data_IF_671984436474
#
_entry.id   IF_671984436474
#
_cell.length_a   1.000
_cell.length_b   1.000
_cell.length_c   1.000
_cell.angle_alpha   90.00
_cell.angle_beta   90.00
_cell.angle_gamma   90.00
#
_symmetry.space_group_name_H-M   'P 1'
#
loop_
_entity.id
_entity.type
_entity.pdbx_description
1 polymer ?
#
# COMPACT_ATOMS: atom_id res chain seq x y z
N UNK A 1 47.26 38.05 -33.20
CA UNK A 1 45.99 37.45 -32.36
C UNK A 1 46.42 35.75 -31.78
N UNK A 2 46.40 35.72 -30.54
CA UNK A 2 47.33 34.52 -29.67
C UNK A 2 45.53 33.87 -29.91
N UNK A 3 45.23 33.08 -30.06
CA UNK A 3 44.01 32.36 -29.31
C UNK A 3 44.03 31.89 -28.28
N UNK A 4 44.07 32.20 -27.30
CA UNK A 4 44.12 31.47 -25.92
C UNK A 4 43.43 30.27 -25.28
N UNK A 5 44.06 29.11 -25.58
CA UNK A 5 43.45 27.81 -25.67
C UNK A 5 42.97 27.23 -24.58
N UNK A 6 42.15 28.22 -23.55
CA UNK A 6 41.29 27.55 -22.31
C UNK A 6 41.65 26.22 -22.01
N UNK A 7 43.08 25.63 -21.89
CA UNK A 7 42.94 24.67 -21.49
C UNK A 7 42.52 24.41 -19.43
N UNK A 8 40.96 23.80 -19.80
CA UNK A 8 40.40 23.61 -18.29
C UNK A 8 41.25 22.53 -18.25
N UNK A 9 42.13 22.89 -16.65
CA UNK A 9 43.20 21.73 -15.97
C UNK A 9 41.91 20.96 -15.27
N UNK A 10 42.49 20.10 -15.41
CA UNK A 10 41.31 18.50 -14.81
C UNK A 10 41.07 18.68 -12.96
N UNK A 11 40.07 18.32 -12.40
CA UNK A 11 40.15 18.28 -11.17
C UNK A 11 40.78 17.86 -10.36
N UNK A 12 41.51 18.50 -9.32
CA UNK A 12 42.28 17.67 -8.75
C UNK A 12 41.41 16.38 -8.05
N UNK A 13 42.97 15.05 -7.80
CA UNK A 13 42.15 13.71 -7.82
C UNK A 13 41.33 13.63 -6.22
N UNK A 14 41.66 14.70 -4.99
CA UNK A 14 40.92 14.38 -4.51
C UNK A 14 39.72 15.18 -4.33
N UNK A 15 39.33 16.09 -5.02
CA UNK A 15 38.41 16.08 -5.34
C UNK A 15 37.01 15.63 -6.46
N UNK A 16 37.44 14.33 -7.09
CA UNK A 16 36.56 13.78 -7.66
C UNK A 16 36.61 12.62 -6.70
N UNK A 17 37.65 12.36 -5.89
CA UNK A 17 37.25 11.66 -4.16
C UNK A 17 36.02 12.29 -3.80
N UNK A 18 36.31 13.44 -3.45
CA UNK A 18 34.89 14.21 -2.35
C UNK A 18 33.63 14.35 -3.49
N UNK A 19 33.79 14.31 -4.59
CA UNK A 19 32.52 14.43 -5.70
C UNK A 19 31.81 13.06 -5.87
N UNK A 20 32.89 11.85 -5.70
CA UNK A 20 32.34 10.67 -5.91
C UNK A 20 31.70 10.02 -4.66
N UNK A 21 32.55 10.54 -3.32
CA UNK A 21 31.33 9.53 -2.17
C UNK A 21 30.50 10.86 -1.79
N UNK A 22 30.27 12.05 -1.77
CA UNK A 22 28.73 12.95 -2.07
C UNK A 22 27.75 12.57 -2.52
N UNK A 23 28.42 11.64 -4.22
CA UNK A 23 26.71 11.14 -4.50
C UNK A 23 26.26 9.56 -4.20
N UNK A 24 27.89 9.00 -3.45
CA UNK A 24 27.29 7.71 -2.88
C UNK A 24 26.48 7.76 -1.75
N UNK A 25 26.92 8.79 -0.74
CA UNK A 25 25.84 9.66 0.53
C UNK A 25 24.72 9.64 -0.15
N UNK A 26 24.30 11.06 -1.03
CA UNK A 26 23.56 11.01 -1.77
C UNK A 26 22.86 10.22 -2.14
N UNK A 27 23.07 9.15 -2.90
CA UNK A 27 22.28 7.81 -3.63
C UNK A 27 21.64 7.19 -2.66
N UNK A 28 22.78 6.90 -1.50
CA UNK A 28 22.37 6.22 -0.42
C UNK A 28 21.04 6.53 0.61
N UNK A 29 21.52 7.91 0.87
CA UNK A 29 20.03 8.79 1.49
C UNK A 29 19.07 9.02 0.65
N UNK A 30 18.88 8.85 -0.44
CA UNK A 30 18.11 8.36 -1.56
C UNK A 30 17.49 7.13 -1.06
N UNK A 31 18.11 6.20 -1.31
CA UNK A 31 17.23 4.79 -1.20
C UNK A 31 17.06 4.56 -0.08
N UNK A 32 17.43 4.98 1.28
CA UNK A 32 16.77 4.80 2.39
C UNK A 32 15.75 5.83 2.82
N UNK A 33 15.54 6.80 2.00
CA UNK A 33 14.57 7.41 2.10
C UNK A 33 13.09 6.87 1.40
N UNK A 34 13.29 6.61 0.19
CA UNK A 34 12.75 5.67 -0.56
C UNK A 34 11.73 4.53 -0.66
N UNK A 35 12.18 3.86 0.68
CA UNK A 35 11.55 2.46 1.16
C UNK A 35 10.13 3.28 1.38
N UNK A 36 8.97 2.85 0.82
CA UNK A 36 7.88 3.09 1.04
C UNK A 36 7.89 1.79 2.17
N UNK A 37 7.00 1.58 3.08
CA UNK A 37 6.41 0.86 3.62
C UNK A 37 5.58 -0.18 3.45
N UNK A 38 6.66 -1.42 3.12
CA UNK A 38 5.79 -2.67 2.23
C UNK A 38 4.64 -2.73 3.62
N UNK A 39 3.40 -2.76 2.43
CA UNK A 39 1.87 -3.60 3.39
C UNK A 39 2.18 -5.03 3.67
N UNK A 40 2.01 -5.21 4.15
CA UNK A 40 1.62 -6.93 4.43
C UNK A 40 0.64 -7.29 3.85
N UNK A 41 0.11 -8.29 3.14
CA UNK A 41 -1.13 -8.97 2.61
C UNK A 41 -1.64 -10.21 3.88
N UNK A 42 -2.64 -9.85 4.32
CA UNK A 42 -2.85 -10.73 5.18
C UNK A 42 -4.87 -11.46 5.03
N UNK A 43 -4.64 -12.29 5.95
CA UNK A 43 -6.19 -13.00 5.37
C UNK A 43 -6.86 -12.02 6.38
N UNK A 44 -8.60 -12.09 6.29
CA UNK A 44 -9.20 -11.47 7.32
C UNK A 44 -9.31 -12.42 8.85
N UNK A 45 -8.91 -13.45 9.05
CA UNK A 45 -8.80 -14.40 10.32
C UNK A 45 -7.60 -13.37 10.46
N UNK A 46 -5.95 -13.65 9.89
CA UNK A 46 -4.73 -13.20 10.55
C UNK A 46 -5.29 -11.39 11.29
N UNK A 47 -6.08 -10.52 10.31
CA UNK A 47 -5.81 -9.20 11.16
C UNK A 47 -7.19 -9.15 11.79
N UNK A 48 -7.99 -10.14 12.54
CA UNK A 48 -8.21 -10.48 13.45
C UNK A 48 -7.84 -10.54 14.50
N UNK A 49 -6.92 -11.84 14.32
CA UNK A 49 -6.63 -12.25 15.37
C UNK A 49 -5.35 -11.77 16.46
N UNK A 50 -5.01 -11.07 16.22
CA UNK A 50 -4.62 -9.84 16.99
C UNK A 50 -2.94 -10.19 16.74
N UNK A 51 -2.40 -10.59 15.80
CA UNK A 51 -1.25 -10.85 15.13
C UNK A 51 -0.91 -9.42 14.37
N UNK A 52 -1.78 -8.58 14.45
CA UNK A 52 -1.00 -7.09 14.09
C UNK A 52 -2.17 -6.65 15.41
N UNK A 53 -0.80 -5.09 15.65
CA UNK A 53 -1.56 -4.12 16.44
C UNK A 53 -2.46 -2.92 15.44
N UNK A 54 -2.77 -2.74 16.61
CA UNK A 54 -3.41 -0.90 16.11
C UNK A 54 -2.69 -0.43 15.75
N UNK A 55 -2.82 0.54 14.62
CA UNK A 55 -1.60 1.53 14.12
C UNK A 55 -1.09 0.69 12.91
N UNK A 56 -1.16 -0.45 12.99
CA UNK A 56 -0.35 -1.28 11.54
C UNK A 56 -0.80 -0.98 10.39
N UNK A 57 -0.38 -0.78 8.88
CA UNK A 57 -0.72 -0.83 7.61
C UNK A 57 -1.11 -2.25 7.33
N UNK A 58 -1.86 -2.05 6.48
CA UNK A 58 -2.17 -3.82 6.14
C UNK A 58 -3.16 -3.88 5.05
N UNK A 59 -2.84 -4.93 3.69
CA UNK A 59 -3.61 -5.10 3.13
C UNK A 59 -4.62 -6.63 3.18
N UNK A 60 -5.82 -6.58 3.29
CA UNK A 60 -6.51 -7.48 3.79
C UNK A 60 -7.66 -8.09 2.29
N UNK A 61 -7.66 -9.60 2.34
CA UNK A 61 -8.74 -9.47 1.05
C UNK A 61 -9.80 -10.80 1.68
N UNK A 62 -10.78 -10.26 1.40
CA UNK A 62 -12.13 -11.27 1.40
C UNK A 62 -12.93 -11.00 0.53
N UNK A 63 -14.15 -11.52 0.72
CA UNK A 63 -15.65 -11.40 0.22
C UNK A 63 -16.65 -10.67 0.82
N UNK A 64 -17.05 -9.10 0.15
CA UNK A 64 -17.83 -7.87 0.63
C UNK A 64 -19.00 -9.20 1.09
N UNK A 65 -19.66 -9.30 2.16
CA UNK A 65 -20.97 -9.20 2.61
C UNK A 65 -21.86 -8.53 2.24
N UNK A 66 -21.42 -7.44 3.34
CA UNK A 66 -22.57 -6.18 3.37
C UNK A 66 -21.73 -4.76 3.13
N UNK A 67 -22.55 -3.88 2.66
CA UNK A 67 -21.73 -2.38 3.15
C UNK A 67 -23.00 -1.60 3.41
N UNK A 68 -22.69 -0.34 3.80
CA UNK A 68 -23.12 1.32 4.10
C UNK A 68 -22.57 2.15 3.46
N UNK A 69 -22.92 3.34 3.56
CA UNK A 69 -22.03 4.70 2.96
C UNK A 69 -20.78 4.55 4.19
N UNK A 70 -20.86 4.35 5.21
CA UNK A 70 -20.22 4.13 6.40
C UNK A 70 -18.85 3.14 6.67
N UNK A 71 -19.59 1.79 6.67
CA UNK A 71 -18.65 0.58 6.89
C UNK A 71 -18.89 -0.72 5.85
N UNK A 72 -18.16 -1.22 5.53
CA UNK A 72 -18.15 -2.87 4.99
C UNK A 72 -17.55 -3.70 6.27
N UNK A 73 -18.60 -4.97 5.61
CA UNK A 73 -17.88 -6.12 6.45
C UNK A 73 -17.15 -7.01 5.39
N UNK A 74 -16.37 -7.46 5.90
CA UNK A 74 -15.39 -8.28 4.46
C UNK A 74 -15.51 -9.42 5.49
N UNK A 75 -15.07 -10.72 4.63
CA UNK A 75 -15.89 -12.21 4.96
C UNK A 75 -14.55 -12.80 4.08
N UNK A 76 -13.90 -14.03 5.50
CA UNK A 76 -13.57 -15.07 4.94
C UNK A 76 -13.31 -16.24 5.63
N UNK A 77 -14.22 -17.62 5.01
CA UNK A 77 -14.37 -18.43 6.21
C UNK A 77 -15.93 -17.81 7.03
N UNK A 78 -15.11 -18.41 8.42
CA UNK A 78 -15.96 -17.81 9.65
C UNK A 78 -15.65 -16.75 10.04
N UNK A 79 -14.58 -15.72 9.55
CA UNK A 79 -14.22 -14.68 10.13
C UNK A 79 -15.08 -13.36 9.45
N UNK A 80 -15.00 -12.93 10.01
CA UNK A 80 -15.67 -11.25 9.91
C UNK A 80 -14.93 -9.78 10.29
N UNK A 81 -14.47 -9.11 9.20
CA UNK A 81 -13.87 -8.09 9.09
C UNK A 81 -14.68 -6.71 9.47
N UNK A 82 -14.72 -5.80 10.09
CA UNK A 82 -15.50 -4.45 9.81
C UNK A 82 -14.44 -3.58 9.29
N UNK A 83 -14.81 -2.75 8.11
CA UNK A 83 -14.11 -1.61 7.44
C UNK A 83 -14.50 -0.18 7.89
N UNK A 84 -13.53 0.73 8.32
CA UNK A 84 -15.07 1.88 8.11
C UNK A 84 -14.04 2.51 7.06
N UNK A 85 -15.12 3.38 5.99
CA UNK A 85 -14.54 3.66 4.38
C UNK A 85 -14.33 4.75 4.85
N UNK A 86 -14.53 5.84 5.19
CA UNK A 86 -13.97 6.96 6.01
C UNK A 86 -14.32 8.30 4.97
N UNK A 87 -14.80 8.24 3.63
CA UNK A 87 -13.82 9.02 2.62
C UNK A 87 -13.99 8.36 1.70
N UNK A 88 -13.13 6.97 1.46
CA UNK A 88 -12.43 6.74 0.58
C UNK A 88 -13.65 6.25 -0.47
N UNK A 89 -13.08 6.27 -1.91
CA UNK A 89 -13.32 6.02 -2.93
C UNK A 89 -13.90 4.79 -2.93
N UNK A 90 -15.30 4.42 -3.75
CA UNK A 90 -15.80 3.29 -3.40
C UNK A 90 -15.66 3.21 -4.83
N UNK A 91 -14.94 1.99 -5.70
CA UNK A 91 -15.24 1.78 -7.21
C UNK A 91 -16.40 1.09 -7.68
N UNK A 92 -16.59 1.66 -8.70
CA UNK A 92 -17.99 1.38 -9.59
C UNK A 92 -18.12 0.20 -9.49
N UNK A 93 -17.38 -0.59 -9.72
CA UNK A 93 -17.55 -2.14 -9.84
C UNK A 93 -17.79 -2.86 -8.41
N UNK A 94 -17.92 -2.36 -7.30
CA UNK A 94 -18.02 -3.09 -5.86
C UNK A 94 -19.53 -3.59 -6.18
N UNK A 95 -19.26 -4.41 -5.41
CA UNK A 95 -20.79 -5.04 -4.83
C UNK A 95 -20.85 -6.30 -3.63
N UNK A 96 -21.47 -6.50 -3.24
CA UNK A 96 -21.61 -7.42 -2.45
C UNK A 96 -21.70 -9.10 -3.12
N UNK A 97 -21.61 -10.08 -2.22
CA UNK A 97 -20.84 -11.52 -2.53
C UNK A 97 -19.74 -11.39 -3.69
N UNK A 98 -18.50 -10.56 -4.01
CA UNK A 98 -17.11 -9.98 -4.47
C UNK A 98 -16.49 -9.88 -4.09
N UNK A 99 -14.93 -10.86 -4.74
CA UNK A 99 -13.77 -10.20 -3.41
C UNK A 99 -13.57 -8.81 -3.74
N UNK A 100 -13.00 -8.79 -2.32
CA UNK A 100 -12.24 -7.43 -2.93
C UNK A 100 -10.93 -7.40 -1.42
N UNK A 101 -10.04 -6.83 -2.49
CA UNK A 101 -8.85 -6.25 -1.27
C UNK A 101 -8.78 -4.65 -0.93
N UNK A 102 -8.56 -4.70 0.48
CA UNK A 102 -8.30 -3.42 1.37
C UNK A 102 -7.48 -3.20 1.55
N UNK A 103 -6.88 -2.12 1.85
CA UNK A 103 -5.57 -1.77 2.08
C UNK A 103 -6.28 -0.32 3.41
N UNK A 104 -5.45 -0.59 4.26
CA UNK A 104 -5.93 0.58 5.09
C UNK A 104 -4.60 0.50 6.38
N UNK A 105 -5.76 1.17 7.46
CA UNK A 105 -4.71 1.48 8.65
C UNK A 105 -5.55 0.41 10.17
N UNK A 106 -5.16 -0.77 10.69
CA UNK A 106 -5.87 -1.37 11.92
C UNK A 106 -6.13 -0.01 13.11
N UNK A 107 -7.50 0.16 13.98
CA UNK A 107 -7.61 0.77 14.67
C UNK A 107 -8.32 0.11 15.63
N UNK A 108 -8.40 0.04 17.28
CA UNK A 108 -9.08 -0.37 17.96
C UNK A 108 -10.11 0.13 18.35
N UNK A 109 -11.29 -0.25 18.12
CA UNK A 109 -12.83 0.72 18.27
C UNK A 109 -13.59 -0.41 19.05
N UNK A 110 -13.73 0.80 20.49
CA UNK A 110 -15.09 -0.18 21.74
C UNK A 110 -14.37 -1.87 21.30
N UNK A 111 -12.97 -2.08 21.84
CA UNK A 111 -11.89 -3.42 21.80
C UNK A 111 -12.42 -4.28 20.75
N UNK A 112 -12.65 -3.51 19.93
CA UNK A 112 -12.69 -4.72 18.67
C UNK A 112 -11.60 -4.39 17.34
N UNK A 113 -10.79 -4.77 16.81
CA UNK A 113 -10.10 -4.04 15.55
C UNK A 113 -10.62 -4.20 14.57
N UNK A 114 -10.56 -3.00 14.12
CA UNK A 114 -11.31 -2.40 12.71
C UNK A 114 -9.78 -1.86 11.82
N UNK A 115 -10.72 -2.28 10.32
CA UNK A 115 -9.68 -1.36 9.60
C UNK A 115 -10.20 -0.15 8.67
N UNK A 116 -9.35 0.75 8.42
CA UNK A 116 -9.55 2.08 8.27
C UNK A 116 -9.78 2.27 7.10
N UNK A 117 -10.13 1.93 5.79
CA UNK A 117 -10.11 1.93 4.60
C UNK A 117 -9.33 3.01 3.76
N UNK A 118 -8.13 2.94 2.73
CA UNK A 118 -7.73 4.12 2.42
C UNK A 118 -7.94 3.81 0.72
N UNK A 119 -7.60 2.46 0.48
CA UNK A 119 -7.71 2.08 -1.13
C UNK A 119 -8.45 0.73 -0.97
N UNK A 120 -9.85 0.43 -2.21
CA UNK A 120 -10.56 -0.70 -2.68
C UNK A 120 -9.93 -0.39 -3.56
N UNK A 121 -9.70 -2.38 -3.95
CA UNK A 121 -9.57 -2.80 -4.96
C UNK A 121 -10.84 -3.74 -5.46
N UNK A 122 -11.70 -3.98 -5.96
CA UNK A 122 -12.20 -4.91 -6.46
C UNK A 122 -11.44 -5.48 -7.05
N UNK A 123 -11.53 -7.38 -6.83
CA UNK A 123 -11.07 -7.90 -7.83
C UNK A 123 -11.86 -8.73 -9.02
N UNK A 124 -10.85 -8.88 -10.07
CA UNK A 124 -11.93 -9.30 -11.17
C UNK A 124 -12.83 -9.94 -11.31
N UNK A 125 -13.92 -9.62 -11.74
CA UNK A 125 -15.07 -10.47 -12.13
C UNK A 125 -14.48 -11.78 -12.52
N UNK A 126 -14.97 -13.10 -12.16
CA UNK A 126 -14.72 -14.52 -12.59
C UNK A 126 -14.98 -14.29 -14.18
N UNK A 127 -13.78 -14.83 -14.93
CA UNK A 127 -13.88 -14.83 -16.21
C UNK A 127 -14.98 -15.82 -16.75
N UNK A 128 -15.34 -16.65 -15.95
CA UNK A 128 -16.53 -17.61 -16.26
C UNK A 128 -17.72 -17.49 -16.02
N UNK A 129 -18.87 -16.32 -16.12
CA UNK A 129 -19.67 -16.92 -16.23
C UNK A 129 -20.52 -17.77 -17.15
N UNK A 130 -21.03 -18.80 -16.50
CA UNK A 130 -21.86 -19.87 -17.40
C UNK A 130 -23.28 -19.16 -17.96
N UNK A 131 -22.72 -18.84 -19.35
CA UNK A 131 -23.65 -18.35 -20.44
C UNK A 131 -24.99 -19.26 -19.91
N UNK A 132 -26.12 -18.45 -19.54
CA UNK A 132 -27.36 -19.79 -19.37
C UNK A 132 -27.33 -20.08 -20.77
N UNK A 133 -27.85 -21.30 -20.52
CA UNK A 133 -28.36 -22.15 -21.80
C UNK A 133 -29.78 -22.93 -21.82
#
# INVERSE_FOLDING_TARGET
>A
MESERRTRQPLPTWAKGLLALAILVATGAVAFYSVDEQVDYVSVETAISGSYDAGERVQVHGNVLNWTREDIELVEGDYTLRVELNGVLIPDTFAEDKGATITGTLAEVDGELVLRAELIQMGCPSKYEPAEA
#
